data_IF_055147360114
#
_entry.id   IF_055147360114
#
_cell.length_a   1.000
_cell.length_b   1.000
_cell.length_c   1.000
_cell.angle_alpha   90.00
_cell.angle_beta   90.00
_cell.angle_gamma   90.00
#
_symmetry.space_group_name_H-M   'P 1'
#
loop_
_entity.id
_entity.type
_entity.pdbx_description
1 polymer ?
#
# COMPACT_ATOMS: atom_id res chain seq x y z
N UNK A 1 9.75 2.64 -35.56
CA UNK A 1 8.56 2.40 -34.96
C UNK A 1 9.13 2.61 -33.60
N UNK A 2 8.43 3.67 -32.81
CA UNK A 2 8.58 4.27 -31.65
C UNK A 2 7.22 3.69 -30.26
N UNK A 3 7.70 3.57 -29.28
CA UNK A 3 6.68 3.19 -27.92
C UNK A 3 6.91 4.17 -27.20
N UNK A 4 6.12 4.86 -26.66
CA UNK A 4 6.24 5.95 -25.25
C UNK A 4 5.49 5.59 -24.33
N UNK A 5 6.29 5.26 -23.46
CA UNK A 5 5.68 5.00 -22.04
C UNK A 5 5.48 6.40 -21.07
N UNK A 6 4.43 7.10 -20.21
CA UNK A 6 4.62 7.89 -19.53
C UNK A 6 2.86 7.80 -18.44
N UNK A 7 3.82 8.50 -17.60
CA UNK A 7 2.00 8.08 -16.60
C UNK A 7 1.00 9.61 -16.89
N UNK A 8 1.60 10.77 -17.49
CA UNK A 8 0.48 11.57 -18.00
C UNK A 8 0.78 12.18 -19.22
N UNK A 9 0.07 12.20 -20.36
CA UNK A 9 0.04 12.04 -21.69
C UNK A 9 -0.11 13.43 -21.63
N UNK A 10 -0.88 14.57 -20.91
CA UNK A 10 -0.58 15.90 -20.71
C UNK A 10 0.73 16.26 -20.58
N UNK A 11 1.49 15.82 -20.44
CA UNK A 11 3.01 16.26 -20.08
C UNK A 11 3.62 16.16 -21.10
N UNK A 12 3.11 15.52 -22.61
CA UNK A 12 3.83 15.27 -23.77
C UNK A 12 4.07 16.43 -24.21
N UNK A 13 4.49 17.20 -24.80
CA UNK A 13 4.76 17.83 -26.19
C UNK A 13 3.47 17.68 -27.52
N UNK A 14 2.81 18.72 -28.17
CA UNK A 14 1.45 18.33 -28.98
C UNK A 14 2.34 17.57 -30.30
N UNK A 15 3.49 18.17 -30.74
CA UNK A 15 3.82 17.36 -31.61
C UNK A 15 4.08 15.90 -31.77
N UNK A 16 4.10 14.96 -30.41
CA UNK A 16 4.32 13.89 -30.01
C UNK A 16 2.76 13.17 -29.80
N UNK A 17 2.11 13.77 -29.25
CA UNK A 17 1.04 13.56 -29.22
C UNK A 17 -0.14 13.06 -30.47
N UNK A 18 0.02 13.60 -31.28
CA UNK A 18 -0.50 14.21 -32.71
C UNK A 18 -0.24 13.27 -33.60
N UNK A 19 0.93 12.45 -33.16
CA UNK A 19 1.95 11.20 -33.92
C UNK A 19 1.79 9.97 -33.77
N UNK A 20 1.02 9.84 -32.31
CA UNK A 20 1.05 8.53 -31.53
C UNK A 20 -0.70 8.20 -30.85
N UNK A 21 -0.55 7.11 -31.34
CA UNK A 21 -1.47 6.01 -30.65
C UNK A 21 -1.59 6.19 -28.86
N UNK A 22 -2.62 6.47 -28.70
CA UNK A 22 -2.35 6.47 -26.93
C UNK A 22 -3.60 5.25 -26.61
N UNK A 23 -2.46 4.74 -25.66
CA UNK A 23 -3.03 3.53 -25.26
C UNK A 23 -2.96 3.93 -23.54
N UNK A 24 -4.15 3.41 -22.67
CA UNK A 24 -4.22 4.29 -21.08
C UNK A 24 -4.41 3.07 -21.23
N UNK A 25 -3.62 2.52 -20.03
CA UNK A 25 -3.53 1.48 -18.62
C UNK A 25 -4.00 1.90 -17.76
N UNK A 26 -5.31 1.41 -17.22
CA UNK A 26 -6.43 1.64 -16.06
C UNK A 26 -5.87 0.90 -14.40
N UNK A 27 -5.70 1.33 -13.50
CA UNK A 27 -5.76 0.26 -12.03
C UNK A 27 -5.94 -0.83 -12.58
N UNK A 28 -5.45 -1.87 -11.76
CA UNK A 28 -5.66 -3.25 -11.76
C UNK A 28 -7.09 -3.40 -11.00
N UNK A 29 -7.74 -4.49 -11.46
CA UNK A 29 -9.23 -4.63 -10.36
C UNK A 29 -8.62 -5.62 -8.95
N UNK A 30 -9.14 -5.15 -7.89
CA UNK A 30 -8.66 -6.18 -6.81
C UNK A 30 -8.78 -7.88 -6.97
N UNK A 31 -9.77 -8.59 -7.91
CA UNK A 31 -9.75 -9.50 -8.68
C UNK A 31 -8.55 -10.08 -9.50
N UNK A 32 -8.38 -8.72 -10.40
CA UNK A 32 -7.11 -8.99 -11.30
C UNK A 32 -5.74 -9.68 -10.78
N UNK A 33 -5.41 -8.51 -9.69
CA UNK A 33 -4.65 -8.28 -8.79
C UNK A 33 -4.42 -9.44 -7.56
N UNK A 34 -5.50 -10.35 -7.15
CA UNK A 34 -5.48 -11.47 -6.20
C UNK A 34 -5.14 -12.84 -7.40
N UNK A 35 -6.19 -12.59 -8.10
CA UNK A 35 -5.95 -13.45 -9.47
C UNK A 35 -4.52 -14.07 -9.98
N UNK A 36 -3.71 -12.91 -9.97
CA UNK A 36 -2.01 -12.80 -10.37
C UNK A 36 -1.09 -12.91 -8.86
N UNK A 37 -1.58 -13.07 -7.98
CA UNK A 37 -0.67 -13.12 -6.32
C UNK A 37 -1.15 -14.36 -6.12
N UNK A 38 -2.36 -14.93 -6.62
CA UNK A 38 -2.71 -16.62 -6.34
C UNK A 38 -1.98 -17.35 -7.28
N UNK A 39 -1.51 -16.57 -8.93
CA UNK A 39 -0.59 -17.64 -9.91
C UNK A 39 0.67 -17.40 -9.69
N UNK A 40 1.24 -16.67 -8.78
CA UNK A 40 2.41 -16.74 -8.38
C UNK A 40 3.00 -17.22 -6.97
N UNK A 41 1.80 -17.47 -6.29
CA UNK A 41 2.09 -17.71 -5.11
C UNK A 41 2.33 -19.28 -5.41
N UNK A 42 1.33 -20.41 -6.25
CA UNK A 42 0.98 -21.25 -6.84
C UNK A 42 2.31 -21.76 -7.14
N UNK A 43 3.07 -21.51 -8.28
CA UNK A 43 4.17 -21.36 -9.31
C UNK A 43 5.37 -21.49 -8.22
N UNK A 44 5.24 -20.27 -6.96
CA UNK A 44 6.58 -20.95 -5.97
C UNK A 44 6.66 -21.71 -4.90
N UNK A 45 5.20 -22.17 -4.51
CA UNK A 45 4.80 -23.24 -3.73
C UNK A 45 4.39 -22.60 -2.95
N UNK A 46 4.18 -21.33 -2.29
CA UNK A 46 4.02 -20.32 -0.66
C UNK A 46 2.99 -20.39 -0.41
N UNK A 47 2.86 -20.69 0.97
CA UNK A 47 1.18 -20.40 1.20
C UNK A 47 0.75 -19.28 1.74
N UNK A 48 0.00 -18.55 1.50
CA UNK A 48 -1.02 -17.45 1.65
C UNK A 48 -2.01 -17.43 2.43
N UNK A 49 -1.96 -16.58 3.38
CA UNK A 49 -3.80 -16.50 3.35
C UNK A 49 -4.84 -15.38 3.13
N UNK A 50 -5.92 -15.77 3.09
CA UNK A 50 -6.92 -15.09 2.17
C UNK A 50 -7.13 -13.26 3.13
N UNK A 51 -6.93 -13.21 4.31
CA UNK A 51 -6.83 -12.21 5.14
C UNK A 51 -5.29 -11.34 4.55
N UNK A 52 -3.88 -12.05 4.50
CA UNK A 52 -3.22 -11.64 3.63
C UNK A 52 -2.98 -10.92 2.37
N UNK A 53 -3.97 -11.74 1.58
CA UNK A 53 -3.89 -11.17 -0.14
C UNK A 53 -4.64 -9.99 0.39
N UNK A 54 -5.77 -9.95 1.01
CA UNK A 54 -7.02 -8.64 0.89
C UNK A 54 -5.88 -7.66 1.56
N UNK A 55 -4.71 -7.99 2.71
CA UNK A 55 -4.28 -6.48 3.05
C UNK A 55 -3.27 -6.36 1.77
N UNK A 56 -2.64 -7.07 1.19
CA UNK A 56 -1.38 -6.48 0.24
C UNK A 56 -2.65 -5.88 -1.12
N UNK A 57 -3.75 -6.23 -1.61
CA UNK A 57 -4.60 -5.78 -2.63
C UNK A 57 -4.95 -4.10 -1.85
N UNK A 58 -5.26 -4.43 -1.10
CA UNK A 58 -6.03 -2.65 0.00
C UNK A 58 -4.29 -2.00 -0.06
N UNK A 59 -3.17 -1.96 0.19
CA UNK A 59 -2.04 -1.64 0.57
C UNK A 59 -1.32 -1.03 -1.24
N UNK A 60 -1.73 -2.12 -2.53
CA UNK A 60 -1.22 -1.97 -3.34
C UNK A 60 -2.28 -0.58 -3.85
N UNK A 61 -3.23 -0.46 -3.87
CA UNK A 61 -4.26 0.40 -4.71
C UNK A 61 -4.49 0.65 -6.17
N UNK A 62 -4.45 -0.93 -6.39
CA UNK A 62 -4.47 -1.33 -7.90
C UNK A 62 -2.91 -1.27 -8.57
N UNK A 63 -1.95 -1.01 -8.11
CA UNK A 63 -0.93 -0.86 -8.70
C UNK A 63 0.00 -2.60 -8.17
N UNK A 64 0.24 -3.32 -9.59
CA UNK A 64 0.48 -4.72 -9.58
C UNK A 64 2.02 -5.13 -8.98
N UNK A 65 2.57 -4.01 -9.53
CA UNK A 65 4.28 -4.16 -8.59
C UNK A 65 4.25 -3.97 -7.22
N UNK A 66 3.30 -2.79 -7.13
CA UNK A 66 3.41 -2.82 -5.36
C UNK A 66 3.20 -4.21 -4.59
N UNK A 67 1.93 -4.60 -4.99
CA UNK A 67 1.53 -5.92 -4.53
C UNK A 67 2.25 -7.30 -5.04
N UNK A 68 2.91 -7.54 -5.95
CA UNK A 68 4.11 -8.14 -5.95
C UNK A 68 5.21 -7.96 -5.02
N UNK A 69 5.63 -7.13 -4.73
CA UNK A 69 6.86 -6.30 -4.01
C UNK A 69 6.20 -6.80 -2.49
N UNK A 70 5.01 -6.48 -2.09
CA UNK A 70 4.80 -6.57 -0.44
C UNK A 70 4.65 -8.20 -0.59
N UNK A 71 3.86 -8.94 -1.63
CA UNK A 71 3.81 -10.74 -1.40
C UNK A 71 5.72 -10.88 -1.14
N UNK A 72 6.65 -10.25 -2.23
CA UNK A 72 7.97 -10.95 -2.22
C UNK A 72 8.20 -10.69 -0.94
N UNK A 73 8.40 -9.67 -0.40
CA UNK A 73 8.78 -8.62 1.08
C UNK A 73 8.31 -9.89 2.11
N UNK A 74 7.12 -10.36 1.92
CA UNK A 74 6.63 -11.29 3.26
C UNK A 74 6.98 -12.41 2.92
N UNK A 75 7.00 -13.40 1.42
CA UNK A 75 7.30 -14.87 1.31
C UNK A 75 8.97 -14.75 1.29
N UNK A 76 9.87 -14.08 1.61
CA UNK A 76 11.32 -13.84 1.98
C UNK A 76 11.54 -14.14 3.30
N UNK A 77 10.56 -14.26 3.86
CA UNK A 77 10.88 -14.01 5.68
C UNK A 77 10.15 -15.31 6.35
N UNK A 78 8.74 -15.78 5.87
CA UNK A 78 8.08 -16.95 5.51
C UNK A 78 7.35 -17.59 4.86
N UNK A 79 7.50 -18.99 4.83
CA UNK A 79 6.81 -19.81 4.24
C UNK A 79 5.17 -19.81 4.22
N UNK A 80 4.92 -19.51 4.94
CA UNK A 80 3.73 -19.48 5.18
C UNK A 80 3.40 -17.57 5.42
N UNK A 81 2.81 -17.14 4.93
CA UNK A 81 2.13 -15.06 4.91
C UNK A 81 1.08 -15.36 5.58
N UNK A 82 0.90 -14.90 6.67
CA UNK A 82 0.14 -14.20 7.25
C UNK A 82 0.16 -12.63 7.23
N UNK A 83 -1.08 -12.66 7.84
CA UNK A 83 -1.32 -10.70 7.72
C UNK A 83 -0.19 -10.26 8.51
N UNK A 84 -0.48 -10.82 9.87
CA UNK A 84 1.04 -10.91 10.96
C UNK A 84 2.34 -10.29 10.16
N UNK A 85 2.53 -11.15 9.57
CA UNK A 85 4.23 -11.22 8.67
C UNK A 85 4.15 -9.85 8.08
N UNK A 86 2.74 -9.48 7.42
CA UNK A 86 3.34 -8.30 6.28
C UNK A 86 3.13 -7.03 7.46
N UNK A 87 2.56 -6.91 8.72
CA UNK A 87 2.51 -5.84 9.58
C UNK A 87 3.97 -5.47 10.36
N UNK A 88 4.65 -6.80 10.48
CA UNK A 88 5.95 -6.80 10.87
C UNK A 88 6.83 -6.22 9.64
N UNK A 89 6.97 -6.49 8.22
CA UNK A 89 7.79 -6.18 7.58
C UNK A 89 7.64 -4.83 6.55
N UNK A 90 6.09 -4.52 6.51
CA UNK A 90 5.68 -3.29 6.30
C UNK A 90 5.67 -1.68 6.87
N UNK A 91 6.36 -1.19 6.74
CA UNK A 91 6.59 0.15 7.33
C UNK A 91 5.18 1.11 7.36
N UNK A 92 4.01 0.02 7.36
CA UNK A 92 2.52 0.98 7.37
C UNK A 92 2.37 0.91 8.76
N UNK A 93 1.82 2.05 9.17
CA UNK A 93 0.78 2.09 10.91
C UNK A 93 0.29 1.51 11.05
N UNK A 94 0.28 0.69 12.21
CA UNK A 94 -1.39 -0.03 12.34
C UNK A 94 -2.51 1.36 12.80
N UNK A 95 -3.41 0.61 11.83
CA UNK A 95 -4.67 1.58 12.33
C UNK A 95 -4.87 1.58 13.73
N UNK A 96 -4.67 0.80 14.51
CA UNK A 96 -4.76 1.09 16.06
C UNK A 96 -4.16 1.83 16.63
N UNK A 97 -3.02 2.16 16.28
CA UNK A 97 -1.79 3.02 16.45
C UNK A 97 -2.06 4.50 16.07
N UNK A 98 -3.03 4.92 14.91
CA UNK A 98 -2.94 6.20 14.36
C UNK A 98 -5.01 6.15 15.42
N UNK A 99 -5.33 5.43 15.39
CA UNK A 99 -6.93 5.36 16.25
C UNK A 99 -6.76 5.75 17.93
N UNK A 100 -5.69 5.03 18.53
CA UNK A 100 -4.80 5.31 19.62
C UNK A 100 -4.37 7.09 19.81
N UNK A 101 -3.59 7.12 18.81
CA UNK A 101 -3.07 8.96 19.06
C UNK A 101 -4.05 9.57 18.54
N UNK A 102 -5.13 9.51 17.49
CA UNK A 102 -6.31 10.68 17.53
C UNK A 102 -6.79 10.44 18.67
N UNK A 103 -7.24 9.22 19.12
CA UNK A 103 -8.21 9.21 20.35
C UNK A 103 -7.75 10.04 21.39
N UNK A 104 -6.20 9.96 21.82
CA UNK A 104 -5.96 10.55 22.74
C UNK A 104 -5.81 11.98 22.81
N UNK A 105 -5.77 12.79 21.61
CA UNK A 105 -5.77 14.07 20.88
C UNK A 105 -6.85 14.99 20.92
N UNK A 106 -8.19 13.60 20.76
CA UNK A 106 -9.64 14.22 20.57
C UNK A 106 -10.00 14.07 22.09
N UNK A 107 -9.09 13.69 22.97
CA UNK A 107 -9.69 13.72 24.32
C UNK A 107 -8.91 14.71 24.97
N UNK A 108 -8.03 15.75 24.24
CA UNK A 108 -7.59 16.67 24.66
C UNK A 108 -5.94 16.12 25.31
N UNK A 109 -5.77 14.85 25.66
CA UNK A 109 -4.47 14.52 26.32
C UNK A 109 -3.31 14.84 25.38
N UNK A 110 -2.59 15.63 24.95
CA UNK A 110 -1.91 16.17 24.04
C UNK A 110 -0.20 15.28 24.59
N UNK A 111 0.13 15.08 25.86
CA UNK A 111 1.40 14.96 25.81
C UNK A 111 1.40 13.13 25.73
N UNK A 112 0.28 12.22 25.81
CA UNK A 112 0.33 10.69 25.41
C UNK A 112 0.43 10.97 23.69
N UNK A 113 -1.04 11.72 23.14
CA UNK A 113 -1.13 11.85 21.59
C UNK A 113 0.13 11.84 21.22
N UNK A 114 1.09 13.09 21.78
CA UNK A 114 2.70 13.22 21.00
C UNK A 114 3.54 12.32 21.29
N UNK A 115 3.56 11.39 23.03
CA UNK A 115 4.65 10.47 22.52
C UNK A 115 4.30 8.98 21.84
N UNK A 116 3.09 8.99 21.40
CA UNK A 116 2.47 8.08 20.39
C UNK A 116 3.05 8.28 19.20
N UNK A 117 3.05 9.86 18.42
CA UNK A 117 3.72 9.87 17.20
C UNK A 117 4.96 9.58 17.29
N UNK A 118 5.94 10.12 18.16
CA UNK A 118 7.07 10.03 18.59
C UNK A 118 7.26 8.60 18.41
N UNK A 119 7.03 7.23 19.10
CA UNK A 119 6.97 6.27 19.05
C UNK A 119 7.22 5.48 17.40
N UNK A 120 5.49 6.15 16.55
CA UNK A 120 5.44 5.90 15.51
C UNK A 120 7.12 6.32 14.73
N UNK A 121 7.93 7.35 14.68
CA UNK A 121 8.61 8.01 13.95
C UNK A 121 9.75 7.13 14.02
N UNK A 122 10.32 6.86 15.36
CA UNK A 122 11.57 6.19 16.01
C UNK A 122 11.51 5.18 16.09
N UNK A 123 10.46 4.16 17.03
CA UNK A 123 10.70 2.74 17.01
C UNK A 123 9.78 1.77 16.11
N UNK A 124 9.43 2.62 15.05
CA UNK A 124 9.25 2.03 13.96
C UNK A 124 9.37 2.46 12.53
N UNK A 125 10.33 3.61 12.39
CA UNK A 125 10.26 4.00 11.63
C UNK A 125 9.65 4.22 10.32
N UNK A 126 8.40 4.95 10.89
CA UNK A 126 6.93 5.22 9.84
C UNK A 126 7.42 7.00 9.26
N UNK A 127 7.10 6.64 8.04
CA UNK A 127 7.29 8.48 7.58
C UNK A 127 6.26 9.08 8.29
N UNK A 128 6.86 10.89 7.89
CA UNK A 128 5.12 11.48 7.74
C UNK A 128 4.81 11.10 7.18
N UNK A 129 4.90 11.22 5.68
CA UNK A 129 3.66 10.84 5.10
C UNK A 129 2.39 9.79 4.93
N UNK A 130 3.57 8.90 5.47
CA UNK A 130 2.26 7.07 5.49
C UNK A 130 1.27 7.74 6.67
N UNK A 131 1.92 8.29 8.13
CA UNK A 131 1.08 8.83 9.19
C UNK A 131 0.00 9.64 8.62
N UNK A 132 0.46 10.64 7.86
CA UNK A 132 -0.87 11.36 7.18
C UNK A 132 -1.52 10.86 6.08
N UNK A 133 -0.97 9.80 5.40
CA UNK A 133 -1.89 9.02 4.55
C UNK A 133 -2.85 7.98 5.40
N UNK A 134 -2.46 7.32 6.48
CA UNK A 134 -3.20 6.65 7.14
C UNK A 134 -4.26 7.69 7.95
N UNK A 135 -4.10 8.75 8.72
CA UNK A 135 -5.03 9.93 9.13
C UNK A 135 -5.45 9.84 8.42
N UNK A 136 -5.86 10.31 6.62
CA UNK A 136 -6.83 10.83 5.54
C UNK A 136 -8.22 9.21 5.59
N UNK A 137 -6.93 8.66 5.53
CA UNK A 137 -7.73 6.97 5.21
C UNK A 137 -8.61 6.74 6.58
N UNK A 138 -8.30 6.82 7.74
CA UNK A 138 -9.54 6.86 8.70
C UNK A 138 -10.07 8.23 8.89
N UNK A 139 -10.26 8.99 8.88
CA UNK A 139 -11.27 10.04 8.40
C UNK A 139 -12.27 10.33 7.79
N UNK A 140 -11.59 9.06 5.97
CA UNK A 140 -12.95 8.92 5.27
C UNK A 140 -13.81 7.76 5.44
N UNK A 141 -12.76 6.36 5.73
CA UNK A 141 -14.01 5.94 6.83
C UNK A 141 -15.03 6.00 7.91
N UNK A 142 -14.72 7.26 8.59
CA UNK A 142 -15.62 7.77 9.32
C UNK A 142 -17.19 8.68 9.11
N UNK A 143 -17.05 8.47 7.59
CA UNK A 143 -18.41 9.54 6.94
C UNK A 143 -19.18 8.54 6.17
#
# INVERSE_FOLDING_TARGET
>A
RFVLSCNYSSRLIEPIQSRCAVFRFRAYSSEAIRSQLERITKAEGKRVDDDAYEAIIAAAAGDMRRATNLLQLAATHADHVTRQTLQAYTAVPLRSEVEGMLGAAVKGDFLSARSQLYALFTDRGVSGEDILRALHSYLADDR
#
